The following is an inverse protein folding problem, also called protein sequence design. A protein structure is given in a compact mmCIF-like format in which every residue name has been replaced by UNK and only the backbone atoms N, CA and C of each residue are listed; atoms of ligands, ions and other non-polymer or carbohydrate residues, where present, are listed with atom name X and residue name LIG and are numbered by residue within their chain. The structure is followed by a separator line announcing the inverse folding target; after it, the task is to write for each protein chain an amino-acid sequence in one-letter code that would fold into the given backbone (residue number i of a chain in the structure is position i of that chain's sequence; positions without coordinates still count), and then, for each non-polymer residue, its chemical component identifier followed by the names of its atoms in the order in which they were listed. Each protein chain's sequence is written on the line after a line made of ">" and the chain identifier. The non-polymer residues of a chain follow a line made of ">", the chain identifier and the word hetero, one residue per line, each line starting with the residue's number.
data_IF_868307826160
#
_entry.id   IF_868307826160
#
_cell.length_a   1.000
_cell.length_b   1.000
_cell.length_c   1.000
_cell.angle_alpha   90.00
_cell.angle_beta   90.00
_cell.angle_gamma   90.00
#
_symmetry.space_group_name_H-M   'P 1'
#
loop_
_entity.id
_entity.type
_entity.pdbx_description
1 polymer ?
#
# COMPACT_ATOMS: atom_id res chain seq x y z
N UNK A 1 72.63 -7.19 -37.13
CA UNK A 1 73.88 -6.79 -36.87
C UNK A 1 73.64 -7.42 -35.34
N UNK A 2 75.03 -8.28 -34.57
CA UNK A 2 75.08 -9.11 -33.47
C UNK A 2 75.21 -8.39 -31.87
N UNK A 3 74.44 -8.66 -30.92
CA UNK A 3 74.85 -8.97 -29.69
C UNK A 3 73.66 -8.29 -28.53
N UNK A 4 73.58 -9.21 -27.33
CA UNK A 4 73.21 -10.38 -27.02
C UNK A 4 73.38 -10.16 -25.17
N UNK A 5 72.61 -10.73 -24.76
CA UNK A 5 72.92 -11.02 -22.91
C UNK A 5 71.76 -9.64 -22.14
N UNK A 6 70.69 -10.28 -21.51
CA UNK A 6 70.38 -11.50 -20.57
C UNK A 6 71.03 -10.72 -18.70
N UNK A 7 69.82 -10.07 -18.23
CA UNK A 7 69.90 -10.04 -16.45
C UNK A 7 68.78 -10.15 -15.74
N UNK A 8 69.16 -11.38 -14.71
CA UNK A 8 67.67 -11.76 -14.38
C UNK A 8 66.36 -11.23 -13.20
N UNK A 9 65.32 -11.79 -13.10
CA UNK A 9 64.15 -11.13 -12.26
C UNK A 9 65.00 -12.29 -10.61
N UNK A 10 64.68 -11.01 -10.11
CA UNK A 10 64.67 -11.94 -8.62
C UNK A 10 63.15 -12.33 -7.81
N UNK A 11 63.17 -13.41 -7.70
CA UNK A 11 62.34 -13.98 -7.11
C UNK A 11 61.92 -13.86 -5.18
N UNK A 12 61.08 -13.45 -4.69
CA UNK A 12 60.94 -13.22 -3.35
C UNK A 12 60.23 -14.50 -2.85
N UNK A 13 60.62 -14.93 -1.44
CA UNK A 13 60.70 -16.44 -1.32
C UNK A 13 58.62 -16.51 -0.34
N UNK A 14 58.28 -17.65 -1.19
CA UNK A 14 57.02 -17.96 -0.89
C UNK A 14 56.86 -18.63 1.19
N UNK A 15 56.22 -17.89 1.88
CA UNK A 15 56.35 -18.63 3.15
C UNK A 15 55.29 -19.87 3.46
N UNK A 16 55.68 -21.21 3.40
CA UNK A 16 55.52 -22.86 3.92
C UNK A 16 54.47 -22.66 5.02
N UNK A 17 53.21 -22.48 5.32
CA UNK A 17 52.68 -22.99 6.20
C UNK A 17 52.58 -24.75 6.36
N UNK A 18 53.36 -25.91 7.24
CA UNK A 18 53.35 -27.17 7.43
C UNK A 18 52.43 -27.44 8.20
N UNK A 19 51.75 -28.12 8.03
CA UNK A 19 50.81 -28.91 8.63
C UNK A 19 51.38 -29.69 10.29
N UNK A 20 50.69 -29.59 11.05
CA UNK A 20 50.95 -31.09 12.22
C UNK A 20 49.86 -31.30 12.54
N UNK A 21 49.53 -32.51 11.83
CA UNK A 21 48.36 -33.09 12.25
C UNK A 21 48.87 -34.02 14.01
N UNK A 22 47.82 -34.13 14.85
CA UNK A 22 47.85 -35.36 15.13
C UNK A 22 46.22 -35.22 16.41
N UNK A 23 45.07 -35.83 16.39
CA UNK A 23 45.39 -37.23 16.16
C UNK A 23 43.92 -37.70 17.41
N UNK A 24 43.23 -38.77 16.46
CA UNK A 24 41.71 -39.25 16.91
C UNK A 24 41.32 -39.62 18.62
N UNK A 25 40.60 -39.17 18.89
CA UNK A 25 39.76 -40.70 19.76
C UNK A 25 38.15 -40.06 19.38
N UNK A 26 37.54 -40.51 18.65
CA UNK A 26 36.12 -41.15 18.90
C UNK A 26 36.04 -42.18 19.72
N UNK A 27 34.97 -42.14 20.50
CA UNK A 27 33.94 -43.48 21.63
C UNK A 27 32.85 -42.48 22.17
N UNK A 28 31.72 -43.24 21.54
CA UNK A 28 30.46 -43.45 22.01
C UNK A 28 29.34 -42.20 21.92
N UNK A 29 28.29 -43.14 21.45
CA UNK A 29 26.73 -41.90 21.88
C UNK A 29 26.18 -42.84 23.06
N UNK A 30 24.97 -42.61 22.95
CA UNK A 30 23.53 -43.01 23.46
C UNK A 30 23.45 -42.47 25.09
N UNK A 31 22.70 -42.18 25.98
CA UNK A 31 21.07 -42.38 25.36
C UNK A 31 20.37 -41.50 26.95
N UNK A 32 19.26 -41.32 25.90
CA UNK A 32 17.59 -40.69 26.81
C UNK A 32 17.42 -40.05 27.95
N UNK A 33 16.80 -39.33 28.12
CA UNK A 33 14.90 -38.84 28.45
C UNK A 33 14.63 -39.38 29.53
N UNK A 34 13.59 -37.90 29.60
CA UNK A 34 12.48 -37.94 30.23
C UNK A 34 12.53 -37.97 32.17
N UNK A 35 11.70 -37.32 32.62
CA UNK A 35 10.40 -36.65 33.56
C UNK A 35 11.02 -37.70 35.03
N UNK A 36 9.84 -36.91 36.37
CA UNK A 36 9.48 -37.07 37.41
C UNK A 36 9.37 -35.82 38.29
N UNK A 37 9.02 -35.12 38.89
CA UNK A 37 7.56 -34.99 39.38
C UNK A 37 8.11 -35.45 41.12
N UNK A 38 7.50 -34.39 41.89
CA UNK A 38 6.81 -34.57 44.01
C UNK A 38 7.88 -34.50 44.28
N UNK A 39 8.08 -34.50 45.66
CA UNK A 39 6.78 -33.50 46.37
C UNK A 39 7.72 -32.77 47.85
N UNK A 40 6.98 -31.92 48.42
CA UNK A 40 6.71 -31.46 49.56
C UNK A 40 6.86 -32.23 51.40
N UNK A 41 6.81 -31.18 51.98
CA UNK A 41 6.95 -31.85 53.70
C UNK A 41 7.63 -30.72 54.56
N UNK A 42 7.24 -29.88 55.65
CA UNK A 42 6.35 -29.93 56.65
C UNK A 42 6.79 -28.45 57.04
N UNK A 43 5.30 -27.33 57.62
CA UNK A 43 4.80 -27.18 58.38
C UNK A 43 3.41 -26.26 58.74
N UNK A 44 2.40 -26.58 58.64
CA UNK A 44 1.18 -25.57 58.95
C UNK A 44 1.05 -24.82 60.55
N UNK A 45 0.61 -23.89 60.86
CA UNK A 45 -0.59 -23.97 61.53
C UNK A 45 -0.99 -22.12 61.54
N UNK A 46 -1.93 -21.60 61.03
CA UNK A 46 -2.80 -20.86 61.79
C UNK A 46 -3.98 -20.49 60.91
N UNK A 47 -5.44 -20.53 61.66
CA UNK A 47 -6.14 -20.42 60.72
C UNK A 47 -7.14 -19.03 60.65
N UNK A 48 -7.11 -18.36 60.22
CA UNK A 48 -8.15 -17.18 60.28
C UNK A 48 -9.14 -17.05 58.32
N UNK A 49 -10.77 -16.95 59.23
CA UNK A 49 -11.41 -17.00 57.87
C UNK A 49 -11.05 -15.47 56.60
N UNK A 50 -11.31 -16.21 55.74
CA UNK A 50 -11.01 -14.89 54.57
C UNK A 50 -12.55 -14.34 54.33
N UNK A 51 -12.25 -12.70 54.81
CA UNK A 51 -13.31 -11.90 54.89
C UNK A 51 -12.61 -11.16 53.22
N UNK A 52 -13.54 -11.25 52.67
CA UNK A 52 -13.34 -10.44 50.50
C UNK A 52 -12.99 -9.25 50.69
N UNK A 53 -12.07 -8.88 50.36
CA UNK A 53 -11.66 -7.76 49.99
C UNK A 53 -11.70 -7.32 48.40
N UNK A 54 -11.93 -6.19 48.25
CA UNK A 54 -12.43 -5.49 47.07
C UNK A 54 -11.17 -4.94 45.80
N UNK A 55 -11.29 -5.56 44.57
CA UNK A 55 -10.41 -5.34 43.52
C UNK A 55 -10.18 -3.99 42.99
N UNK A 56 -10.04 -3.12 43.80
CA UNK A 56 -9.77 -1.48 43.64
C UNK A 56 -8.05 -0.76 43.78
N UNK A 57 -7.44 -1.73 43.67
CA UNK A 57 -5.79 -1.23 43.31
C UNK A 57 -5.23 -2.16 42.61
N UNK A 58 -5.60 -1.87 41.12
CA UNK A 58 -5.17 -2.16 39.99
C UNK A 58 -5.76 -1.43 38.75
N UNK A 59 -5.80 -0.29 39.02
CA UNK A 59 -6.22 0.52 37.93
C UNK A 59 -4.90 2.09 37.97
N UNK A 60 -3.68 1.71 37.81
CA UNK A 60 -3.24 2.97 37.09
C UNK A 60 -2.32 2.22 35.85
N UNK A 61 -2.04 3.05 34.95
CA UNK A 61 -1.62 2.71 33.93
C UNK A 61 -2.51 1.71 33.33
N UNK A 62 -2.53 2.72 31.75
CA UNK A 62 -3.33 2.22 30.42
C UNK A 62 -4.61 3.62 31.14
N UNK A 63 -4.20 4.58 30.15
CA UNK A 63 -5.50 5.43 30.10
C UNK A 63 -6.51 5.28 28.85
N UNK A 64 -7.80 4.27 29.10
CA UNK A 64 -9.10 4.42 28.40
C UNK A 64 -10.19 5.77 28.81
N UNK A 65 -9.90 6.39 27.73
CA UNK A 65 -11.16 7.73 28.13
C UNK A 65 -12.74 7.06 27.54
N UNK A 66 -13.42 6.37 28.44
CA UNK A 66 -14.58 6.15 28.44
C UNK A 66 -15.73 7.40 27.67
N UNK A 67 -16.79 6.76 26.26
CA UNK A 67 -17.02 8.10 26.53
C UNK A 67 -18.76 7.46 27.14
N UNK A 68 -19.43 8.45 27.90
CA UNK A 68 -21.32 7.99 28.14
C UNK A 68 -21.53 8.22 27.38
N UNK A 69 -22.70 7.13 27.13
CA UNK A 69 -23.99 7.06 25.94
C UNK A 69 -24.99 7.25 27.33
N UNK A 70 -25.40 8.45 27.22
CA UNK A 70 -26.70 8.64 28.29
C UNK A 70 -27.89 8.23 27.52
N UNK A 71 -28.36 7.32 27.95
CA UNK A 71 -29.93 6.70 27.91
C UNK A 71 -31.09 7.77 28.03
N UNK A 72 -32.17 8.07 26.90
CA UNK A 72 -33.23 8.41 26.89
C UNK A 72 -34.02 7.40 27.65
N UNK A 73 -35.40 7.81 27.69
CA UNK A 73 -36.06 6.73 28.99
C UNK A 73 -37.74 6.29 27.74
N UNK A 74 -37.65 4.77 27.96
CA UNK A 74 -38.60 4.33 27.26
C UNK A 74 -40.05 4.77 27.92
N UNK A 75 -41.10 4.77 26.90
CA UNK A 75 -42.50 5.15 27.64
C UNK A 75 -43.12 3.73 26.77
N UNK A 76 -43.78 3.02 27.52
CA UNK A 76 -44.51 1.76 27.64
C UNK A 76 -46.22 1.91 27.18
N UNK A 77 -46.37 1.24 26.27
CA UNK A 77 -48.25 0.74 25.90
C UNK A 77 -49.07 2.13 25.99
N UNK A 78 -50.03 2.11 24.81
CA UNK A 78 -51.06 1.04 24.18
C UNK A 78 -51.46 1.57 23.28
N UNK A 79 -52.09 0.11 21.97
CA UNK A 79 -52.93 0.35 21.69
C UNK A 79 -52.85 0.64 20.08
N UNK A 80 -52.28 -0.61 19.07
CA UNK A 80 -53.03 -0.88 17.66
C UNK A 80 -53.66 -0.21 16.83
N UNK A 81 -53.57 -0.06 15.24
CA UNK A 81 -54.17 -0.22 14.59
C UNK A 81 -54.51 1.30 13.20
N UNK A 82 -53.52 1.99 12.81
CA UNK A 82 -54.17 1.89 11.37
C UNK A 82 -52.63 1.71 10.47
N UNK A 83 -52.53 1.18 9.48
CA UNK A 83 -51.98 1.08 8.03
C UNK A 83 -51.66 2.62 7.68
N UNK A 84 -50.90 2.99 7.78
CA UNK A 84 -50.39 4.35 6.71
C UNK A 84 -49.68 3.62 5.95
N UNK A 85 -49.45 4.06 4.98
CA UNK A 85 -49.50 3.69 3.44
C UNK A 85 -48.20 3.74 3.41
N UNK A 86 -47.01 2.91 3.01
CA UNK A 86 -45.70 2.90 2.74
C UNK A 86 -45.91 4.08 1.87
N UNK A 87 -45.14 5.21 1.86
CA UNK A 87 -44.57 6.20 0.80
C UNK A 87 -43.42 4.95 -0.01
N UNK A 88 -44.27 4.87 -1.66
CA UNK A 88 -42.78 4.03 -1.96
C UNK A 88 -41.49 5.22 -2.14
N UNK A 89 -40.06 4.77 -1.56
CA UNK A 89 -39.54 5.19 -2.27
C UNK A 89 -39.15 5.17 -3.95
N UNK A 90 -38.37 6.29 -4.05
CA UNK A 90 -38.25 6.65 -5.58
C UNK A 90 -38.39 5.05 -6.16
N UNK A 91 -39.06 4.92 -7.25
CA UNK A 91 -39.25 3.58 -7.83
C UNK A 91 -37.79 3.42 -8.59
N UNK A 92 -37.08 2.89 -7.87
CA UNK A 92 -35.62 2.30 -8.91
C UNK A 92 -35.35 1.85 -9.87
N UNK A 93 -34.54 1.87 -10.82
CA UNK A 93 -34.46 0.84 -12.19
C UNK A 93 -32.65 0.70 -11.73
N UNK A 94 -32.40 -0.27 -12.66
CA UNK A 94 -31.22 -0.27 -13.53
C UNK A 94 -30.31 0.49 -14.73
N UNK A 95 -31.22 1.71 -15.00
CA UNK A 95 -30.71 2.16 -16.01
C UNK A 95 -29.23 2.63 -16.63
N UNK A 96 -28.95 2.88 -15.18
CA UNK A 96 -27.52 3.22 -15.29
C UNK A 96 -26.42 2.25 -15.88
N UNK A 97 -25.32 2.92 -16.42
CA UNK A 97 -24.32 1.88 -17.71
C UNK A 97 -23.98 0.69 -16.22
N UNK A 98 -23.28 1.62 -14.49
CA UNK A 98 -22.83 0.69 -13.87
C UNK A 98 -23.44 -0.30 -12.79
N UNK A 99 -24.91 0.19 -13.63
CA UNK A 99 -25.50 -0.94 -12.52
C UNK A 99 -25.71 -2.13 -12.69
N UNK A 100 -26.02 -3.52 -11.40
CA UNK A 100 -25.22 -4.60 -11.51
C UNK A 100 -24.33 -5.09 -11.18
N UNK A 101 -22.89 -4.08 -11.28
CA UNK A 101 -21.25 -4.43 -11.48
C UNK A 101 -21.15 -4.77 -9.82
N UNK A 102 -21.93 -4.56 -8.84
CA UNK A 102 -21.87 -4.97 -7.45
C UNK A 102 -22.07 -3.78 -6.91
N UNK A 103 -21.11 -2.65 -7.02
CA UNK A 103 -21.01 -1.54 -6.00
C UNK A 103 -21.93 -0.26 -6.22
N UNK A 104 -22.67 -0.23 -5.08
CA UNK A 104 -23.67 0.77 -4.89
C UNK A 104 -23.22 2.18 -6.18
N UNK A 105 -23.84 2.92 -6.81
CA UNK A 105 -23.55 4.46 -7.47
C UNK A 105 -24.29 5.52 -7.38
N UNK A 106 -25.39 5.36 -6.55
CA UNK A 106 -26.09 6.17 -6.47
C UNK A 106 -25.53 7.19 -5.53
N UNK A 107 -26.01 8.71 -6.09
CA UNK A 107 -24.91 9.73 -5.69
C UNK A 107 -24.83 9.93 -4.07
N UNK A 108 -26.01 9.77 -3.46
CA UNK A 108 -26.57 9.76 -2.18
C UNK A 108 -25.69 9.26 -1.09
N UNK A 109 -25.53 7.73 -1.46
CA UNK A 109 -25.46 6.35 -0.57
C UNK A 109 -23.84 5.89 -1.37
N UNK A 110 -23.77 6.03 -2.47
CA UNK A 110 -22.97 5.24 -3.40
C UNK A 110 -21.92 6.14 -3.98
N UNK A 111 -21.13 5.55 -4.71
CA UNK A 111 -19.84 6.08 -5.74
C UNK A 111 -20.30 7.77 -6.13
N UNK A 112 -21.36 8.16 -6.52
CA UNK A 112 -21.75 8.81 -7.47
C UNK A 112 -21.68 8.87 -8.92
N UNK A 113 -21.48 7.87 -9.27
CA UNK A 113 -20.93 7.45 -10.91
C UNK A 113 -22.44 7.24 -11.46
N UNK A 114 -23.79 7.30 -10.72
CA UNK A 114 -25.13 6.90 -11.55
C UNK A 114 -26.15 8.21 -11.17
N UNK A 115 -26.93 8.52 -11.80
CA UNK A 115 -27.67 9.01 -11.12
C UNK A 115 -28.69 8.70 -10.55
N UNK A 116 -29.70 9.52 -9.38
CA UNK A 116 -30.01 8.67 -8.67
C UNK A 116 -31.15 7.45 -8.25
N UNK A 117 -31.20 6.79 -8.02
CA UNK A 117 -32.13 5.30 -8.15
C UNK A 117 -31.67 4.71 -9.19
N UNK A 118 -31.02 4.92 -10.31
CA UNK A 118 -30.61 4.51 -11.83
C UNK A 118 -29.39 2.98 -11.65
N UNK A 119 -28.95 3.04 -10.39
CA UNK A 119 -28.56 1.94 -9.72
C UNK A 119 -29.29 0.90 -8.96
N UNK A 120 -30.32 0.22 -8.92
CA UNK A 120 -31.26 0.23 -7.92
C UNK A 120 -30.89 -0.85 -6.87
N UNK A 121 -31.06 -2.23 -7.87
CA UNK A 121 -30.16 -3.26 -8.17
C UNK A 121 -29.00 -3.42 -7.08
N UNK A 122 -28.05 -2.48 -6.77
CA UNK A 122 -26.52 -2.67 -6.29
C UNK A 122 -26.95 -1.96 -5.10
N UNK A 123 -27.85 -0.63 -5.03
CA UNK A 123 -28.15 0.56 -3.42
C UNK A 123 -29.34 -0.15 -3.03
N UNK A 124 -30.39 -1.31 -3.49
CA UNK A 124 -31.50 -1.75 -2.71
C UNK A 124 -31.07 -1.91 -1.00
N UNK A 125 -29.93 -3.10 -0.70
CA UNK A 125 -29.92 -3.62 0.21
C UNK A 125 -28.87 -2.23 1.48
N UNK A 126 -28.43 -1.68 0.69
CA UNK A 126 -27.87 -0.10 1.61
C UNK A 126 -29.15 0.76 2.39
N UNK A 127 -29.71 1.08 1.02
CA UNK A 127 -30.74 1.80 1.29
C UNK A 127 -31.88 1.57 1.96
N UNK A 128 -32.63 0.22 2.12
CA UNK A 128 -33.27 -0.60 2.73
C UNK A 128 -32.67 -0.49 4.01
N UNK A 129 -31.49 -0.98 4.55
CA UNK A 129 -30.94 -1.05 5.63
C UNK A 129 -30.99 -2.82 6.01
N UNK A 130 -31.13 -3.26 4.99
CA UNK A 130 -31.35 -4.98 4.73
C UNK A 130 -30.29 -5.81 4.34
N UNK A 131 -28.96 -5.23 4.49
CA UNK A 131 -27.65 -6.21 4.15
C UNK A 131 -27.63 -7.34 5.11
N UNK A 132 -27.11 -8.27 4.63
CA UNK A 132 -27.17 -9.50 4.68
C UNK A 132 -25.80 -10.51 4.47
N UNK A 133 -25.71 -11.75 4.58
CA UNK A 133 -24.55 -12.68 4.25
C UNK A 133 -24.78 -13.60 2.29
N UNK A 134 -26.06 -12.93 2.14
CA UNK A 134 -26.31 -13.49 0.69
C UNK A 134 -25.03 -14.05 0.03
N UNK A 135 -23.78 -13.40 0.19
CA UNK A 135 -22.68 -13.57 -0.79
C UNK A 135 -21.94 -14.80 0.08
N UNK A 136 -21.80 -15.76 -1.05
CA UNK A 136 -20.83 -17.23 -0.86
C UNK A 136 -19.26 -17.17 0.34
N UNK A 137 -18.98 -16.02 -0.06
CA UNK A 137 -17.71 -15.79 0.63
C UNK A 137 -17.93 -14.96 2.00
N UNK A 138 -19.57 -14.51 2.28
CA UNK A 138 -19.61 -13.60 3.77
C UNK A 138 -19.27 -14.36 4.92
N UNK A 139 -18.57 -15.20 4.81
CA UNK A 139 -18.14 -15.97 6.68
C UNK A 139 -16.85 -16.82 6.19
N UNK A 140 -15.87 -16.22 5.61
CA UNK A 140 -14.62 -16.70 5.23
C UNK A 140 -13.61 -15.92 6.37
N UNK A 141 -14.23 -14.97 6.80
CA UNK A 141 -13.34 -13.68 7.91
C UNK A 141 -12.45 -13.19 7.30
N UNK A 142 -12.90 -12.78 5.48
CA UNK A 142 -12.40 -12.04 4.67
C UNK A 142 -13.58 -10.55 4.23
N UNK A 143 -13.29 -9.37 4.48
CA UNK A 143 -13.79 -8.48 3.59
C UNK A 143 -14.31 -8.82 2.35
N UNK A 144 -15.15 -8.87 2.00
CA UNK A 144 -15.43 -9.49 -0.10
C UNK A 144 -16.04 -7.96 -0.83
N UNK A 145 -16.73 -7.22 -0.01
CA UNK A 145 -17.17 -6.07 -0.76
C UNK A 145 -15.83 -5.10 -1.59
N UNK A 146 -16.21 -4.70 -2.85
CA UNK A 146 -15.65 -3.58 -3.32
C UNK A 146 -14.99 -2.18 -2.98
N UNK A 147 -13.98 -2.20 -3.31
CA UNK A 147 -12.74 -1.22 -2.87
C UNK A 147 -12.17 -1.25 -1.44
N UNK A 148 -12.60 -1.58 -0.46
CA UNK A 148 -12.08 -2.00 0.83
C UNK A 148 -11.66 -3.16 0.96
N UNK A 149 -12.99 -4.14 0.26
CA UNK A 149 -12.30 -5.93 0.40
C UNK A 149 -12.04 -6.19 -0.79
N UNK A 150 -11.86 -7.27 -1.11
CA UNK A 150 -11.58 -8.37 -2.51
C UNK A 150 -12.23 -8.35 -3.49
N UNK A 151 -13.82 -7.54 -3.81
CA UNK A 151 -14.46 -7.29 -4.70
C UNK A 151 -15.27 -8.36 -4.95
N UNK A 152 -14.67 -9.78 -4.18
CA UNK A 152 -15.81 -10.61 -4.59
C UNK A 152 -17.37 -10.93 -4.34
N UNK A 153 -17.65 -9.96 -3.65
CA UNK A 153 -19.06 -10.10 -3.21
C UNK A 153 -19.49 -8.69 -3.72
N UNK A 154 -21.03 -8.54 -3.98
CA UNK A 154 -21.64 -7.14 -4.01
C UNK A 154 -21.30 -6.53 -2.59
N UNK A 155 -21.75 -5.19 -2.64
CA UNK A 155 -21.97 -4.79 -1.71
C UNK A 155 -23.39 -4.65 -0.47
N UNK A 156 -23.36 -4.66 0.52
CA UNK A 156 -24.05 -5.40 1.24
C UNK A 156 -24.28 -6.41 1.61
N UNK A 157 -23.72 -7.58 1.11
CA UNK A 157 -23.82 -8.73 0.75
C UNK A 157 -22.99 -9.94 1.33
N UNK A 158 -21.83 -8.96 2.33
CA UNK A 158 -20.97 -9.88 3.31
C UNK A 158 -21.18 -8.89 4.30
N UNK A 159 -22.39 -9.44 5.27
CA UNK A 159 -22.16 -8.22 6.39
C UNK A 159 -21.40 -8.95 7.58
N UNK A 160 -21.28 -10.31 7.69
CA UNK A 160 -20.41 -10.88 8.81
C UNK A 160 -19.10 -10.43 8.92
N UNK A 161 -18.65 -10.46 7.38
CA UNK A 161 -17.14 -9.95 7.70
C UNK A 161 -17.21 -8.41 7.49
N UNK A 162 -17.80 -7.86 6.42
CA UNK A 162 -17.74 -6.56 6.14
C UNK A 162 -18.60 -5.14 7.33
N UNK A 163 -19.67 -5.69 7.86
CA UNK A 163 -20.46 -5.34 8.70
C UNK A 163 -19.92 -3.95 9.72
N UNK A 164 -18.39 -4.45 10.79
CA UNK A 164 -17.73 -3.37 11.61
C UNK A 164 -17.19 -2.26 11.05
N UNK A 165 -17.21 -2.68 9.33
CA UNK A 165 -16.34 -1.43 8.29
C UNK A 165 -17.08 -0.84 7.38
N UNK A 166 -18.69 -1.00 8.04
CA UNK A 166 -19.74 -1.11 6.57
C UNK A 166 -19.60 1.26 6.33
N UNK A 167 -19.06 1.33 7.73
CA UNK A 167 -19.15 2.79 7.83
C UNK A 167 -18.51 3.55 6.71
N UNK A 168 -17.51 2.95 6.09
CA UNK A 168 -16.25 3.52 5.28
C UNK A 168 -16.83 3.42 3.78
N UNK A 169 -17.90 2.78 3.41
CA UNK A 169 -18.22 2.38 2.23
C UNK A 169 -18.64 3.88 1.59
N UNK A 170 -18.50 3.97 0.11
CA UNK A 170 -18.51 5.45 -0.48
C UNK A 170 -17.98 6.69 0.49
N UNK A 171 -17.31 6.23 1.49
CA UNK A 171 -16.17 7.47 1.99
C UNK A 171 -14.70 7.66 1.55
N UNK A 172 -14.74 8.99 1.30
CA UNK A 172 -13.15 8.73 0.93
C UNK A 172 -12.72 10.83 0.92
N UNK A 173 -11.47 10.76 1.13
CA UNK A 173 -10.86 11.89 0.93
C UNK A 173 -10.43 12.65 0.13
N UNK A 174 -11.38 12.48 -0.80
CA UNK A 174 -11.41 13.33 -2.53
C UNK A 174 -11.35 15.02 -2.60
N UNK A 175 -11.56 15.42 -1.33
CA UNK A 175 -12.07 16.93 -1.11
C UNK A 175 -10.26 17.44 -1.05
N UNK A 176 -9.95 18.28 -1.62
CA UNK A 176 -8.98 19.17 -1.73
C UNK A 176 -8.20 19.64 -0.18
N UNK A 177 -8.95 19.71 0.72
CA UNK A 177 -9.20 20.32 1.95
C UNK A 177 -8.87 19.23 2.85
N UNK A 178 -9.28 18.02 2.62
CA UNK A 178 -9.24 16.74 3.22
C UNK A 178 -7.44 16.71 3.91
N UNK A 179 -7.26 16.56 4.86
CA UNK A 179 -6.72 16.29 6.11
C UNK A 179 -5.81 17.67 6.50
N UNK A 180 -7.12 18.59 6.49
CA UNK A 180 -5.96 19.95 7.37
C UNK A 180 -7.02 19.67 9.02
N UNK A 181 -7.32 18.78 9.67
CA UNK A 181 -8.03 18.71 11.03
C UNK A 181 -9.33 19.33 11.03
N UNK A 182 -10.22 19.95 9.90
CA UNK A 182 -11.52 20.65 9.80
C UNK A 182 -12.60 19.44 8.60
N UNK A 183 -13.50 19.44 9.46
CA UNK A 183 -14.53 18.94 8.64
C UNK A 183 -15.17 19.65 8.01
N UNK A 184 -15.73 19.53 6.82
CA UNK A 184 -15.89 20.42 5.71
C UNK A 184 -17.55 20.03 5.13
N UNK A 185 -17.60 19.18 5.04
CA UNK A 185 -18.63 18.39 4.20
C UNK A 185 -20.39 18.88 5.06
N UNK A 186 -21.43 19.15 4.12
CA UNK A 186 -22.91 19.18 4.40
C UNK A 186 -23.25 18.44 5.75
N UNK A 187 -24.23 19.45 6.45
CA UNK A 187 -24.33 18.46 7.55
C UNK A 187 -23.58 18.49 9.16
N UNK A 188 -22.12 18.45 8.80
CA UNK A 188 -21.08 19.03 10.04
C UNK A 188 -20.23 19.49 9.77
N UNK A 189 -20.17 20.03 9.04
CA UNK A 189 -19.06 21.69 8.52
C UNK A 189 -19.93 22.42 7.79
N UNK A 190 -18.84 23.64 7.03
CA UNK A 190 -19.02 24.34 6.35
C UNK A 190 -19.69 24.35 4.96
N UNK A 191 -19.57 23.27 4.22
CA UNK A 191 -20.30 22.55 3.10
C UNK A 191 -19.30 23.10 1.67
N UNK A 192 -18.10 23.13 2.06
CA UNK A 192 -17.03 23.81 1.28
C UNK A 192 -16.75 22.11 0.67
N UNK A 193 -16.75 20.77 1.06
CA UNK A 193 -16.65 20.11 0.43
C UNK A 193 -17.66 19.10 -0.07
N UNK A 194 -17.48 18.42 -0.76
CA UNK A 194 -18.64 17.42 -1.04
C UNK A 194 -18.96 16.61 -0.49
N UNK A 195 -20.47 16.01 -0.04
CA UNK A 195 -20.35 14.93 0.87
C UNK A 195 -19.89 13.47 0.63
N UNK A 196 -19.02 13.01 1.71
CA UNK A 196 -18.31 11.97 1.42
C UNK A 196 -16.85 12.05 1.21
N UNK A 197 -16.60 13.24 1.39
CA UNK A 197 -15.16 13.17 0.59
C UNK A 197 -13.86 14.04 1.64
N UNK A 198 -14.10 14.21 2.58
CA UNK A 198 -13.45 14.61 4.01
C UNK A 198 -13.85 14.09 4.90
N UNK A 199 -13.42 12.54 4.60
CA UNK A 199 -13.48 11.28 5.57
C UNK A 199 -12.53 11.61 6.46
N UNK A 200 -11.24 12.05 6.03
CA UNK A 200 -10.77 11.99 7.82
C UNK A 200 -10.74 12.98 8.74
N UNK A 201 -11.02 14.04 7.87
CA UNK A 201 -11.29 15.58 9.45
C UNK A 201 -12.48 14.77 9.88
N UNK A 202 -13.88 14.27 8.93
CA UNK A 202 -15.22 14.07 9.46
C UNK A 202 -15.52 13.04 10.40
N UNK A 203 -14.70 12.47 10.18
CA UNK A 203 -15.09 10.73 10.94
C UNK A 203 -13.74 10.44 11.99
N UNK A 204 -12.40 10.57 11.44
CA UNK A 204 -11.54 10.34 12.12
C UNK A 204 -10.68 9.66 11.08
N UNK A 205 -9.21 9.44 11.45
CA UNK A 205 -7.86 9.05 10.70
C UNK A 205 -7.78 7.80 11.17
N UNK A 206 -8.47 7.06 12.42
CA UNK A 206 -8.44 5.21 12.58
C UNK A 206 -9.04 4.56 11.52
N UNK A 207 -8.08 3.24 11.13
CA UNK A 207 -8.39 2.73 9.97
C UNK A 207 -8.34 1.27 10.56
N UNK A 208 -9.22 0.24 10.12
CA UNK A 208 -9.28 -0.70 10.42
C UNK A 208 -8.09 -1.57 9.85
N UNK A 209 -7.01 -2.77 10.59
CA UNK A 209 -6.22 -3.48 9.88
C UNK A 209 -6.94 -4.90 9.18
N UNK A 210 -8.54 -4.55 9.03
CA UNK A 210 -8.55 -5.89 8.26
C UNK A 210 -9.51 -5.38 7.21
N UNK A 211 -9.05 -4.34 6.74
CA UNK A 211 -9.37 -3.89 5.10
C UNK A 211 -7.92 -3.75 4.14
N UNK A 212 -8.68 -4.17 3.00
CA UNK A 212 -7.64 -4.37 1.84
C UNK A 212 -7.26 -2.81 1.45
N UNK A 213 -7.92 -2.21 2.69
CA UNK A 213 -7.43 -0.41 2.38
C UNK A 213 -6.68 -0.26 3.39
N UNK A 214 -4.88 -0.13 2.66
CA UNK A 214 -3.52 -0.35 3.87
C UNK A 214 -3.04 0.90 4.77
N UNK A 215 -3.96 0.46 6.34
CA UNK A 215 -3.08 1.61 6.73
C UNK A 215 -2.80 0.71 8.01
N UNK A 216 -1.75 1.46 8.62
CA UNK A 216 -0.59 1.07 10.02
C UNK A 216 -1.75 1.71 11.19
N UNK A 217 -3.45 0.89 11.24
CA UNK A 217 -4.47 1.52 12.24
C UNK A 217 -4.38 3.03 12.53
N UNK A 218 -4.54 3.76 11.87
CA UNK A 218 -3.84 5.48 11.76
C UNK A 218 -3.74 5.61 9.90
N UNK A 219 -4.31 6.40 9.56
CA UNK A 219 -4.06 7.22 7.82
C UNK A 219 -3.02 8.39 8.93
N UNK A 220 -2.29 8.21 8.44
CA UNK A 220 -0.90 9.18 8.72
C UNK A 220 -0.60 10.16 7.86
N UNK A 221 -1.33 10.22 6.12
CA UNK A 221 -0.90 10.64 5.25
C UNK A 221 -1.34 12.21 5.93
N UNK A 222 -0.87 13.23 4.93
CA UNK A 222 -0.91 14.27 4.64
C UNK A 222 -1.38 15.02 2.87
N UNK A 223 -1.80 15.99 3.29
CA UNK A 223 -1.77 17.50 2.21
C UNK A 223 -0.71 18.07 1.67
N UNK A 224 0.36 18.04 0.77
CA UNK A 224 1.27 18.64 0.79
C UNK A 224 1.18 19.89 0.04
N UNK A 225 2.23 20.70 -0.39
CA UNK A 225 2.32 21.84 -1.43
C UNK A 225 2.95 21.76 -2.54
N UNK A 226 2.22 20.70 -3.64
CA UNK A 226 2.62 20.15 -4.96
C UNK A 226 3.28 21.06 -5.66
N UNK A 227 3.95 22.18 -5.40
CA UNK A 227 5.10 23.07 -5.67
C UNK A 227 6.08 23.26 -5.26
N UNK A 228 6.65 22.49 -3.99
CA UNK A 228 7.61 22.45 -3.08
C UNK A 228 8.17 20.58 -3.81
N UNK A 229 9.56 21.20 -3.37
CA UNK A 229 10.24 19.76 -3.38
C UNK A 229 9.92 18.85 -2.22
N UNK A 230 10.01 17.21 -2.50
CA UNK A 230 9.37 17.07 -3.63
C UNK A 230 8.68 16.28 -4.52
N UNK A 231 7.87 16.95 -3.96
CA UNK A 231 5.88 16.52 -4.44
C UNK A 231 6.20 17.21 -5.60
N UNK A 232 6.55 17.87 -6.00
CA UNK A 232 6.67 18.73 -7.53
C UNK A 232 7.18 17.70 -8.67
N UNK A 233 8.40 16.60 -8.14
CA UNK A 233 8.35 15.62 -8.90
C UNK A 233 7.69 14.57 -9.10
N UNK A 234 6.22 14.43 -8.19
CA UNK A 234 5.49 13.25 -8.82
C UNK A 234 4.37 13.63 -9.44
N UNK A 235 3.41 12.52 -10.30
CA UNK A 235 2.47 12.80 -11.03
C UNK A 235 1.83 11.38 -10.54
N UNK A 236 1.09 11.63 -11.44
CA UNK A 236 -0.29 10.42 -11.94
C UNK A 236 0.52 9.81 -13.80
N UNK A 237 0.33 8.63 -13.72
CA UNK A 237 0.64 8.15 -15.02
C UNK A 237 -0.42 7.14 -15.05
N UNK A 238 -0.95 7.57 -16.46
CA UNK A 238 -2.25 7.12 -17.13
C UNK A 238 -1.67 5.77 -18.36
N UNK A 239 -1.45 4.59 -18.13
CA UNK A 239 -1.47 4.04 -19.53
C UNK A 239 -2.41 3.83 -20.19
N UNK A 240 -2.06 3.14 -21.31
CA UNK A 240 -3.09 2.82 -23.14
C UNK A 240 -4.50 2.07 -22.46
N UNK A 241 -4.36 1.37 -21.25
CA UNK A 241 -5.16 0.71 -20.86
C UNK A 241 -6.47 1.29 -20.04
N UNK A 242 -6.02 2.60 -19.64
CA UNK A 242 -6.66 3.32 -18.66
C UNK A 242 -6.24 3.18 -16.81
N UNK A 243 -5.13 2.45 -16.52
CA UNK A 243 -4.98 2.13 -15.64
C UNK A 243 -4.19 3.51 -14.97
N UNK A 244 -4.58 3.89 -13.49
CA UNK A 244 -3.48 4.79 -13.13
C UNK A 244 -2.68 4.44 -11.93
N UNK A 245 -1.42 4.91 -11.99
CA UNK A 245 -0.30 4.50 -11.04
C UNK A 245 -0.03 5.94 -10.62
N UNK A 246 0.97 5.76 -9.35
CA UNK A 246 1.79 6.85 -9.23
C UNK A 246 3.69 6.64 -10.04
N UNK A 247 4.03 7.88 -10.54
CA UNK A 247 5.29 8.43 -11.46
C UNK A 247 6.39 8.65 -10.62
N UNK A 248 7.49 9.26 -10.53
CA UNK A 248 8.19 10.30 -9.90
C UNK A 248 9.41 10.51 -11.27
N UNK A 249 9.61 11.74 -11.26
CA UNK A 249 10.65 12.35 -12.07
C UNK A 249 11.77 12.13 -11.57
N UNK A 250 13.12 11.23 -12.33
CA UNK A 250 13.92 11.24 -11.49
C UNK A 250 15.56 11.44 -12.79
N UNK A 251 14.83 12.28 -13.90
CA UNK A 251 15.78 13.19 -14.47
C UNK A 251 14.81 13.82 -15.53
N UNK A 252 15.62 14.37 -16.62
CA UNK A 252 14.74 15.45 -17.31
C UNK A 252 13.89 15.25 -18.04
N UNK A 253 14.04 14.08 -18.68
CA UNK A 253 12.36 13.38 -19.27
C UNK A 253 12.42 11.38 -18.97
N UNK A 254 12.43 11.43 -17.37
CA UNK A 254 12.58 10.00 -17.27
C UNK A 254 11.91 9.91 -16.05
N UNK A 255 11.03 9.62 -15.56
CA UNK A 255 10.22 8.90 -15.04
C UNK A 255 10.37 7.40 -14.21
N UNK A 256 10.12 7.51 -12.84
CA UNK A 256 10.40 5.95 -12.65
C UNK A 256 8.81 5.46 -11.89
N UNK A 257 8.57 4.04 -12.09
CA UNK A 257 7.38 3.55 -11.81
C UNK A 257 6.91 1.94 -11.42
N UNK A 258 6.09 1.24 -11.04
CA UNK A 258 5.95 0.09 -10.68
C UNK A 258 6.08 -0.47 -12.77
N UNK A 259 6.24 -1.76 -12.80
CA UNK A 259 6.37 -2.53 -13.83
C UNK A 259 4.73 -3.33 -14.36
N UNK A 260 4.08 -3.65 -13.19
CA UNK A 260 2.55 -3.68 -13.72
C UNK A 260 1.64 -2.71 -14.26
N UNK A 261 2.02 -1.59 -13.79
CA UNK A 261 1.39 -0.31 -14.38
C UNK A 261 1.52 0.21 -16.01
N UNK A 262 2.54 -0.63 -16.43
CA UNK A 262 2.96 -0.73 -17.90
C UNK A 262 2.86 -2.01 -18.97
N UNK A 263 2.24 -2.84 -18.21
CA UNK A 263 2.32 -4.27 -18.55
C UNK A 263 0.34 -4.99 -18.35
N UNK A 264 0.05 -5.72 -18.78
CA UNK A 264 -0.85 -6.28 -18.29
C UNK A 264 -0.48 -8.00 -18.70
N UNK A 265 -2.04 -8.59 -18.86
CA UNK A 265 -2.01 -10.22 -18.95
C UNK A 265 -1.22 -10.60 -20.67
N UNK A 266 -1.86 -9.57 -21.39
CA UNK A 266 -1.45 -9.48 -22.64
C UNK A 266 0.01 -8.94 -23.11
N UNK A 267 0.74 -8.84 -22.11
CA UNK A 267 1.97 -7.61 -22.18
C UNK A 267 1.96 -6.57 -21.99
N UNK A 268 3.60 -5.65 -22.43
CA UNK A 268 3.51 -4.40 -22.18
C UNK A 268 2.21 -3.12 -22.54
N UNK A 269 1.76 -2.36 -22.42
CA UNK A 269 0.75 -1.82 -23.02
C UNK A 269 1.50 -0.83 -24.04
N UNK A 270 0.91 -0.16 -24.84
CA UNK A 270 1.31 0.84 -25.98
C UNK A 270 1.84 2.05 -25.98
N UNK A 271 1.48 2.53 -24.61
CA UNK A 271 1.65 3.96 -24.33
C UNK A 271 1.01 4.10 -22.91
N UNK A 272 1.16 5.36 -22.64
CA UNK A 272 0.66 5.93 -21.43
C UNK A 272 0.96 7.56 -21.47
N UNK A 273 0.18 8.72 -20.28
CA UNK A 273 0.27 9.74 -20.00
C UNK A 273 0.89 10.12 -18.75
N UNK A 274 1.72 10.68 -18.18
CA UNK A 274 2.26 11.49 -17.40
C UNK A 274 1.88 12.81 -16.87
N UNK A 275 0.93 12.77 -16.10
CA UNK A 275 0.90 13.83 -15.44
C UNK A 275 1.25 14.44 -14.42
N UNK A 276 2.12 15.62 -14.41
CA UNK A 276 2.78 16.12 -12.91
C UNK A 276 1.55 17.05 -11.96
N UNK A 277 2.00 17.21 -10.67
CA UNK A 277 1.00 17.17 -9.25
C UNK A 277 0.64 18.83 -9.97
N UNK A 278 1.62 19.43 -10.71
CA UNK A 278 1.08 20.51 -10.73
C UNK A 278 0.13 20.80 -12.31
N UNK A 279 0.13 19.65 -12.89
CA UNK A 279 -0.36 19.57 -14.52
C UNK A 279 -0.54 19.79 -15.47
N UNK A 280 1.45 19.71 -15.43
CA UNK A 280 1.87 19.49 -16.62
C UNK A 280 1.78 18.23 -17.27
N UNK A 281 1.71 17.61 -18.54
CA UNK A 281 1.52 16.50 -19.28
C UNK A 281 2.39 16.05 -20.36
N UNK A 282 2.51 15.05 -20.16
CA UNK A 282 4.17 14.26 -21.27
C UNK A 282 3.39 12.71 -21.49
N UNK A 283 3.77 12.83 -22.92
CA UNK A 283 3.18 11.36 -23.19
C UNK A 283 4.53 10.47 -23.36
N UNK A 284 4.51 9.12 -22.90
CA UNK A 284 5.09 7.87 -22.96
C UNK A 284 5.99 7.44 -24.04
N UNK A 285 7.08 7.50 -24.17
CA UNK A 285 7.60 7.01 -25.86
C UNK A 285 8.55 5.96 -26.00
N UNK A 286 9.10 5.80 -24.60
CA UNK A 286 9.80 4.44 -24.45
C UNK A 286 9.95 3.81 -22.72
N UNK A 287 10.21 2.68 -22.78
CA UNK A 287 10.09 1.87 -20.96
C UNK A 287 11.16 1.18 -21.19
N UNK A 288 11.70 0.90 -19.84
CA UNK A 288 12.54 -0.28 -19.63
C UNK A 288 11.87 -0.85 -18.32
N UNK A 289 11.84 -2.10 -18.46
CA UNK A 289 11.67 -3.09 -17.42
C UNK A 289 12.66 -4.49 -17.17
N UNK A 290 12.87 -5.03 -16.38
CA UNK A 290 13.35 -6.51 -15.62
C UNK A 290 12.90 -7.15 -17.64
N UNK A 291 13.95 -8.02 -18.45
CA UNK A 291 13.57 -8.80 -18.85
C UNK A 291 12.72 -10.27 -18.63
N UNK A 292 13.23 -10.30 -16.93
CA UNK A 292 12.21 -11.41 -16.46
C UNK A 292 11.12 -11.19 -15.67
N UNK A 293 10.66 -9.72 -16.33
CA UNK A 293 9.48 -9.39 -15.45
C UNK A 293 8.11 -10.22 -16.12
N UNK A 294 7.36 -10.63 -15.53
CA UNK A 294 6.21 -11.34 -16.19
C UNK A 294 4.66 -11.37 -15.56
N UNK A 295 3.93 -10.23 -16.09
CA UNK A 295 2.34 -9.81 -14.98
C UNK A 295 1.86 -10.83 -14.31
N UNK A 296 1.58 -12.32 -14.78
CA UNK A 296 0.78 -13.18 -14.35
C UNK A 296 1.44 -13.63 -12.78
N UNK A 297 3.00 -14.11 -13.35
CA UNK A 297 3.19 -14.52 -11.73
C UNK A 297 3.60 -13.92 -11.04
N UNK A 298 3.76 -11.99 -11.32
CA UNK A 298 3.85 -11.32 -10.65
C UNK A 298 2.49 -10.83 -9.19
N UNK A 299 1.06 -11.20 -10.26
CA UNK A 299 -0.33 -11.01 -10.25
C UNK A 299 -0.41 -12.57 -8.81
N UNK A 300 0.22 -13.25 -9.12
CA UNK A 300 0.24 -14.82 -8.51
C UNK A 300 0.99 -15.49 -6.90
N UNK A 301 2.27 -14.59 -7.36
CA UNK A 301 3.14 -14.62 -6.34
C UNK A 301 4.27 -14.24 -5.32
N UNK A 302 4.62 -14.04 -5.12
CA UNK A 302 5.84 -13.21 -4.34
C UNK A 302 7.19 -13.03 -4.67
N UNK A 303 7.09 -14.03 -5.69
CA UNK A 303 8.50 -14.57 -6.24
C UNK A 303 9.33 -13.62 -6.94
N UNK A 304 8.66 -12.71 -7.52
CA UNK A 304 8.85 -11.35 -8.58
C UNK A 304 9.54 -10.28 -7.98
N UNK A 305 9.08 -9.89 -6.68
CA UNK A 305 7.64 -8.58 -6.90
C UNK A 305 9.48 -7.87 -6.57
N UNK A 306 10.88 -7.95 -6.36
CA UNK A 306 11.87 -7.48 -7.24
C UNK A 306 12.55 -6.75 -8.42
N UNK A 307 11.67 -7.51 -9.24
CA UNK A 307 11.32 -6.96 -10.79
C UNK A 307 10.03 -6.17 -11.08
N UNK A 308 9.49 -5.58 -10.38
CA UNK A 308 8.58 -4.70 -10.06
C UNK A 308 9.19 -3.62 -10.30
N UNK A 309 9.71 -2.50 -11.02
CA UNK A 309 10.34 -1.63 -11.81
C UNK A 309 9.85 -1.23 -13.21
N UNK A 310 9.58 -0.18 -13.41
CA UNK A 310 9.93 0.48 -14.95
C UNK A 310 10.74 1.87 -14.72
N UNK A 311 11.43 1.96 -15.74
CA UNK A 311 11.63 3.60 -16.22
C UNK A 311 10.73 4.14 -17.43
N UNK A 312 10.68 4.92 -17.41
CA UNK A 312 9.88 5.54 -18.33
C UNK A 312 10.01 7.07 -19.25
N UNK A 313 10.65 6.91 -20.76
CA UNK A 313 11.31 8.06 -21.01
C UNK A 313 10.01 8.92 -21.81
N UNK A 314 9.68 10.24 -21.51
CA UNK A 314 8.78 11.00 -21.81
C UNK A 314 9.05 12.11 -22.85
N UNK A 315 8.57 12.17 -23.66
CA UNK A 315 8.55 13.57 -24.73
C UNK A 315 8.42 14.95 -24.58
N UNK A 316 8.54 15.04 -23.66
CA UNK A 316 8.49 16.77 -22.52
C UNK A 316 9.91 16.18 -21.65
N UNK A 317 10.83 17.33 -21.37
CA UNK A 317 11.52 17.35 -20.87
C UNK A 317 11.04 17.68 -19.32
N UNK A 318 9.86 17.88 -19.05
CA UNK A 318 9.14 18.21 -17.67
C UNK A 318 9.75 18.46 -16.30
N UNK A 319 11.49 17.81 -16.37
CA UNK A 319 12.12 17.24 -15.09
C UNK A 319 13.32 18.75 -15.23
N UNK A 320 13.32 19.63 -16.66
CA UNK A 320 13.96 20.82 -16.29
C UNK A 320 13.23 21.81 -15.84
N UNK A 321 12.08 22.22 -15.60
CA UNK A 321 11.23 22.77 -15.39
C UNK A 321 10.38 22.92 -13.78
N UNK A 322 10.37 21.42 -13.83
CA UNK A 322 9.88 20.59 -12.52
C UNK A 322 10.99 20.16 -10.97
N UNK A 323 12.09 20.26 -11.80
CA UNK A 323 13.64 19.38 -11.28
C UNK A 323 13.08 17.77 -11.24
N UNK A 324 14.11 17.22 -11.05
CA UNK A 324 13.95 15.62 -10.48
C UNK A 324 14.45 14.99 -9.56
N UNK A 325 14.38 14.35 -8.82
CA UNK A 325 14.78 13.43 -8.00
C UNK A 325 16.50 12.52 -8.53
N UNK A 326 17.36 12.58 -7.37
CA UNK A 326 18.10 11.13 -7.92
C UNK A 326 17.74 9.68 -7.58
N UNK A 327 19.05 9.04 -7.77
CA UNK A 327 18.51 7.66 -7.33
C UNK A 327 19.92 7.25 -6.95
N UNK A 328 19.56 6.26 -5.60
CA UNK A 328 20.11 5.82 -4.72
C UNK A 328 20.02 4.66 -3.90
N UNK A 329 20.93 3.43 -4.26
CA UNK A 329 20.62 2.36 -3.20
C UNK A 329 21.46 2.33 -2.03
N UNK A 330 20.16 2.72 -1.10
CA UNK A 330 20.41 2.92 0.31
C UNK A 330 20.77 1.81 0.54
N UNK A 331 19.86 0.36 0.37
CA UNK A 331 20.06 -1.01 1.30
C UNK A 331 21.16 -1.56 0.90
N UNK A 332 22.07 -0.89 0.35
CA UNK A 332 23.09 -1.53 -0.14
C UNK A 332 24.24 -0.88 1.22
N UNK A 333 24.06 0.23 1.63
CA UNK A 333 24.33 0.55 2.93
C UNK A 333 24.37 -0.04 4.40
N UNK A 334 23.40 -0.91 4.01
CA UNK A 334 23.28 -1.37 5.55
C UNK A 334 22.28 -1.18 6.14
N UNK A 335 21.23 -2.30 6.92
CA UNK A 335 19.82 -2.49 7.03
C UNK A 335 19.84 -1.46 8.28
N UNK A 336 20.42 -0.71 9.37
CA UNK A 336 20.33 0.00 9.80
C UNK A 336 20.62 1.36 9.23
N UNK A 337 21.12 1.57 8.92
CA UNK A 337 21.23 3.08 8.38
C UNK A 337 19.93 2.77 7.65
N UNK A 338 19.36 1.97 6.55
CA UNK A 338 18.45 1.88 5.57
C UNK A 338 17.03 2.39 6.56
N UNK A 339 16.63 1.24 7.25
CA UNK A 339 15.76 1.56 8.89
C UNK A 339 15.54 3.09 9.18
N UNK A 340 16.73 3.66 9.60
CA UNK A 340 16.94 4.76 10.35
C UNK A 340 16.46 5.88 9.46
N UNK A 341 16.32 5.91 8.32
CA UNK A 341 16.48 7.16 7.17
C UNK A 341 14.68 7.54 7.36
N UNK A 342 14.21 8.86 7.16
CA UNK A 342 13.18 9.12 7.14
C UNK A 342 12.72 9.10 5.32
N UNK A 343 11.87 8.92 5.46
CA UNK A 343 10.84 8.41 3.86
C UNK A 343 9.76 9.58 3.53
N UNK A 344 9.96 9.78 2.30
CA UNK A 344 9.17 10.98 1.80
C UNK A 344 8.27 9.82 0.67
N UNK A 345 7.16 9.76 0.85
CA UNK A 345 6.12 9.17 -0.17
C UNK A 345 5.54 9.68 -0.44
N UNK A 346 4.76 10.11 -1.65
CA UNK A 346 3.70 10.14 -2.49
C UNK A 346 2.68 9.76 -3.12
N UNK A 347 1.60 9.62 -3.46
CA UNK A 347 0.79 9.30 -4.55
C UNK A 347 -0.57 9.63 -4.79
N UNK A 348 -1.03 9.11 -5.57
CA UNK A 348 -2.46 9.46 -5.86
C UNK A 348 -3.40 8.38 -5.60
N UNK A 349 -3.39 8.10 -4.29
CA UNK A 349 -4.17 7.01 -3.97
C UNK A 349 -5.92 7.38 -4.07
N UNK A 350 -6.40 6.11 -4.51
CA UNK A 350 -7.77 5.82 -4.92
C UNK A 350 -8.61 6.76 -3.77
N UNK A 351 -8.97 6.63 -2.36
CA UNK A 351 -9.80 7.84 -1.92
C UNK A 351 -9.31 9.02 -2.03
N UNK A 352 -8.21 9.34 -1.92
CA UNK A 352 -7.86 11.21 -2.23
C UNK A 352 -7.81 11.86 -3.82
N UNK A 353 -8.63 11.09 -4.84
CA UNK A 353 -9.13 11.17 -6.18
C UNK A 353 -7.83 11.94 -6.66
N UNK A 354 -8.24 13.09 -7.44
CA UNK A 354 -7.40 13.88 -8.46
C UNK A 354 -6.06 14.86 -7.33
N UNK A 355 -6.00 14.28 -6.07
CA UNK A 355 -5.29 15.22 -4.92
C UNK A 355 -4.35 14.51 -4.44
N UNK A 356 -2.90 14.74 -4.47
CA UNK A 356 -1.40 13.73 -4.08
C UNK A 356 -1.81 13.94 -2.96
N UNK A 357 -1.45 12.57 -1.99
CA UNK A 357 -1.59 12.61 -0.69
C UNK A 357 -0.30 12.08 -0.24
N UNK A 358 0.80 12.66 0.55
CA UNK A 358 1.88 11.88 1.01
C UNK A 358 1.92 11.61 2.40
N UNK A 359 2.98 10.60 2.48
CA UNK A 359 3.81 10.36 4.02
C UNK A 359 5.16 10.84 4.46
N UNK A 360 5.65 11.69 5.58
CA UNK A 360 6.69 12.28 6.29
C UNK A 360 7.23 11.96 7.27
N UNK A 361 8.45 10.99 6.82
CA UNK A 361 9.20 10.61 8.10
C UNK A 361 8.38 9.06 8.19
N UNK A 362 7.53 7.98 7.58
CA UNK A 362 7.66 7.12 7.93
C UNK A 362 9.13 6.05 7.42
N UNK A 363 9.32 4.86 7.96
CA UNK A 363 10.84 4.11 7.75
C UNK A 363 10.62 2.64 6.98
N UNK A 364 11.73 2.59 6.90
CA UNK A 364 11.87 0.59 6.08
C UNK A 364 11.75 0.00 7.88
N UNK A 365 11.28 -0.93 7.53
CA UNK A 365 10.59 -1.91 8.43
C UNK A 365 11.66 -3.02 8.29
N UNK A 366 12.15 -3.30 7.52
CA UNK A 366 12.51 -5.09 6.88
C UNK A 366 13.18 -5.08 5.27
N UNK A 367 14.15 -5.41 5.07
CA UNK A 367 15.15 -5.10 3.73
C UNK A 367 15.23 -7.03 3.48
N UNK A 368 14.67 -7.42 2.46
CA UNK A 368 15.11 -8.72 2.06
C UNK A 368 15.61 -8.62 0.85
N UNK A 369 16.61 -10.05 0.60
CA UNK A 369 17.59 -9.98 -0.45
C UNK A 369 17.26 -10.43 -1.77
N UNK A 370 16.13 -10.39 -2.32
CA UNK A 370 15.09 -10.66 -3.53
C UNK A 370 14.67 -9.08 -4.07
N UNK A 371 15.90 -7.96 -3.60
CA UNK A 371 16.04 -6.66 -4.02
C UNK A 371 14.40 -5.98 -3.26
N UNK A 372 13.80 -6.30 -2.44
CA UNK A 372 12.39 -5.62 -1.59
C UNK A 372 12.63 -5.02 -0.51
N UNK A 373 11.83 -4.10 0.36
CA UNK A 373 12.07 -3.88 1.34
C UNK A 373 10.36 -3.53 1.86
N UNK A 374 10.39 -3.94 3.74
CA UNK A 374 9.60 -4.04 4.11
C UNK A 374 8.77 -2.36 4.63
N UNK A 375 7.75 -1.65 4.48
CA UNK A 375 7.72 -0.15 4.86
C UNK A 375 6.32 -0.09 6.02
N UNK A 376 6.15 1.14 6.28
CA UNK A 376 5.34 1.63 7.39
C UNK A 376 4.61 2.79 7.22
N UNK A 377 4.93 3.05 5.26
CA UNK A 377 4.05 3.88 5.18
C UNK A 377 2.96 4.03 4.65
N UNK A 378 2.02 4.31 4.73
CA UNK A 378 0.52 4.33 4.33
C UNK A 378 0.03 4.28 2.85
N UNK A 379 0.47 3.01 2.39
CA UNK A 379 -0.06 2.74 0.61
C UNK A 379 -1.42 2.17 0.57
N UNK A 380 -2.07 2.35 -0.42
CA UNK A 380 -2.85 2.14 -0.97
C UNK A 380 -2.98 2.10 -2.25
N UNK A 381 -3.87 1.13 -3.06
CA UNK A 381 -4.27 1.43 -4.68
C UNK A 381 -4.49 2.84 -4.90
N UNK A 382 -3.71 2.96 -6.35
CA UNK A 382 -3.07 3.96 -7.13
C UNK A 382 -1.93 4.56 -6.67
N UNK A 383 -1.25 4.03 -5.31
CA UNK A 383 -0.17 4.49 -4.26
C UNK A 383 1.64 3.64 -5.77
N UNK A 384 0.96 2.61 -6.47
CA UNK A 384 1.58 1.71 -7.09
C UNK A 384 2.28 2.39 -7.87
N UNK A 385 3.99 2.26 -7.98
CA UNK A 385 4.75 2.54 -8.24
C UNK A 385 5.18 4.62 -8.02
N UNK A 386 4.64 4.72 -6.67
CA UNK A 386 5.05 6.14 -6.01
C UNK A 386 6.20 5.81 -5.55
N UNK A 387 7.46 6.71 -5.60
CA UNK A 387 8.81 6.50 -5.08
C UNK A 387 8.57 6.42 -3.74
N UNK A 388 9.74 5.79 -2.88
CA UNK A 388 10.28 6.36 -1.67
C UNK A 388 11.37 7.15 -1.81
N UNK A 389 11.47 8.30 -1.33
CA UNK A 389 12.76 9.41 -1.36
C UNK A 389 13.28 9.48 -0.24
N UNK A 390 14.56 9.91 0.09
CA UNK A 390 15.01 10.24 1.23
C UNK A 390 15.90 11.61 1.29
N UNK A 391 15.69 12.62 2.08
CA UNK A 391 16.47 13.89 1.91
C UNK A 391 17.73 13.91 1.77
N UNK A 392 18.95 14.50 0.88
CA UNK A 392 19.92 14.82 0.97
C UNK A 392 20.49 16.08 1.15
N UNK A 393 20.46 16.48 2.15
CA UNK A 393 21.11 18.45 1.94
C UNK A 393 19.60 18.91 1.20
N UNK A 394 19.92 19.89 0.23
CA UNK A 394 18.75 20.23 -0.29
C UNK A 394 18.02 19.09 -1.39
N UNK A 395 18.59 17.91 -1.74
CA UNK A 395 18.43 17.37 -2.54
C UNK A 395 17.69 16.00 -2.25
N UNK A 396 16.84 15.25 -3.13
CA UNK A 396 16.00 14.18 -2.75
C UNK A 396 16.27 13.25 -3.68
N UNK A 397 16.42 12.14 -3.05
CA UNK A 397 16.84 10.81 -3.87
C UNK A 397 16.02 9.99 -3.34
N UNK A 398 15.67 9.10 -4.63
CA UNK A 398 14.96 7.48 -4.71
C UNK A 398 15.91 6.40 -4.25
N UNK A 399 15.15 5.62 -3.47
CA UNK A 399 15.69 4.69 -2.72
C UNK A 399 14.71 3.06 -3.27
N UNK A 400 13.54 3.60 -3.70
CA UNK A 400 12.61 2.37 -3.87
C UNK A 400 11.34 2.89 -4.85
N UNK A 401 10.67 2.11 -5.33
CA UNK A 401 9.19 2.21 -5.83
C UNK A 401 8.37 1.35 -4.86
N UNK A 402 7.37 2.04 -4.74
CA UNK A 402 5.72 1.43 -4.15
C UNK A 402 5.45 0.10 -5.29
N UNK A 403 4.86 -1.12 -4.67
CA UNK A 403 4.49 -2.35 -5.79
C UNK A 403 3.76 -2.91 -5.13
N UNK A 404 3.75 -3.53 -4.32
CA UNK A 404 2.71 -4.71 -3.70
C UNK A 404 3.01 -5.22 -2.15
N UNK A 405 1.48 -6.08 -1.63
CA UNK A 405 1.49 -6.36 -0.50
C UNK A 405 1.85 -8.13 -0.62
N UNK A 406 2.46 -8.48 0.50
CA UNK A 406 2.44 -10.02 0.80
C UNK A 406 1.73 -10.11 1.90
N UNK A 407 1.01 -11.64 2.11
CA UNK A 407 0.30 -12.41 3.13
C UNK A 407 1.12 -12.29 4.16
N UNK A 408 0.45 -12.16 5.36
CA UNK A 408 0.85 -12.03 7.09
C UNK A 408 -0.12 -13.23 7.39
N UNK A 409 0.40 -14.48 7.46
CA UNK A 409 -1.28 -15.41 8.21
C UNK A 409 -1.31 -14.97 9.93
N UNK A 410 0.15 -14.25 10.05
CA UNK A 410 -0.05 -14.08 11.84
C UNK A 410 -0.07 -12.45 11.91
N UNK A 411 -0.25 -11.48 10.82
CA UNK A 411 -0.32 -10.24 11.30
C UNK A 411 -0.98 -9.56 10.01
N UNK A 412 -0.76 -8.17 10.01
CA UNK A 412 -1.25 -7.27 9.03
C UNK A 412 -0.26 -7.63 7.73
N UNK A 413 -0.62 -7.07 6.50
CA UNK A 413 -0.07 -7.07 5.00
C UNK A 413 1.78 -6.49 5.61
N UNK A 414 2.31 -7.29 4.72
CA UNK A 414 3.45 -6.64 4.78
C UNK A 414 3.37 -5.91 3.37
N UNK A 415 4.05 -4.42 3.35
CA UNK A 415 3.95 -3.58 2.58
C UNK A 415 5.37 -3.30 1.61
N UNK A 416 5.39 -3.84 0.40
CA UNK A 416 6.20 -4.42 -0.41
C UNK A 416 7.16 -2.84 -0.96
N UNK A 417 8.23 -2.77 -1.42
CA UNK A 417 8.60 -2.17 -2.25
C UNK A 417 9.61 -2.57 -3.10
N UNK A 418 10.04 -2.38 -4.09
CA UNK A 418 11.20 -2.63 -5.02
C UNK A 418 12.40 -1.52 -4.28
N UNK A 419 13.66 -1.97 -4.26
CA UNK A 419 14.44 -1.38 -3.82
C UNK A 419 15.16 -0.84 -4.90
N UNK A 420 15.59 0.33 -4.74
CA UNK A 420 16.56 1.29 -5.93
C UNK A 420 17.75 0.14 -6.71
N UNK A 421 18.18 -0.83 -6.18
CA UNK A 421 19.33 -1.61 -5.91
C UNK A 421 18.82 -2.50 -7.17
N UNK A 422 17.38 -2.69 -7.73
CA UNK A 422 17.04 -3.38 -8.84
C UNK A 422 16.67 -2.84 -9.80
N UNK A 423 17.06 -1.13 -10.00
CA UNK A 423 16.99 -0.56 -11.23
C UNK A 423 18.19 0.69 -11.40
N UNK A 424 18.47 0.88 -10.11
CA UNK A 424 19.51 2.02 -10.38
C UNK A 424 20.65 2.06 -11.28
N UNK A 425 21.53 1.08 -11.60
CA UNK A 425 22.37 0.39 -12.14
C UNK A 425 21.69 0.83 -13.83
N UNK A 426 20.47 0.37 -14.32
CA UNK A 426 19.98 1.10 -16.03
C UNK A 426 19.82 2.37 -16.23
N UNK A 427 19.92 3.16 -15.11
CA UNK A 427 19.50 4.89 -15.24
C UNK A 427 20.10 5.27 -15.75
N UNK A 428 21.52 5.24 -15.72
CA UNK A 428 22.38 6.13 -16.77
C UNK A 428 21.94 5.78 -18.15
N UNK A 429 22.06 4.57 -18.72
CA UNK A 429 21.79 3.82 -19.74
C UNK A 429 20.57 4.38 -20.50
N UNK A 430 19.57 4.34 -19.18
CA UNK A 430 18.53 4.74 -20.18
C UNK A 430 18.32 5.97 -20.07
N UNK A 431 18.41 7.39 -19.30
CA UNK A 431 18.39 8.42 -19.81
C UNK A 431 19.29 8.92 -20.54
N UNK A 432 20.27 8.33 -20.94
CA UNK A 432 21.25 8.50 -22.10
C UNK A 432 21.03 7.99 -23.74
N UNK A 433 19.87 7.10 -23.55
CA UNK A 433 18.69 6.88 -24.89
C UNK A 433 19.74 5.48 -25.35
N UNK A 434 20.67 4.82 -24.59
CA UNK A 434 21.35 3.17 -24.74
C UNK A 434 20.18 2.62 -24.30
N UNK A 435 19.71 2.32 -23.46
CA UNK A 435 18.55 1.48 -23.20
C UNK A 435 16.61 1.66 -23.69
N UNK A 436 16.18 0.51 -23.18
CA UNK A 436 14.81 0.58 -23.63
C UNK A 436 13.96 0.44 -24.53
N UNK A 437 13.43 -0.20 -24.69
CA UNK A 437 12.05 -0.51 -26.25
C UNK A 437 10.94 1.24 -26.38
N UNK A 438 10.91 1.03 -27.49
CA UNK A 438 9.70 2.18 -27.92
C UNK A 438 8.62 1.42 -27.29
N UNK A 439 7.61 2.35 -27.16
CA UNK A 439 5.96 1.84 -26.85
C UNK A 439 5.22 2.10 -28.53
N UNK A 440 4.24 0.73 -28.72
CA UNK A 440 4.25 0.55 -29.96
C UNK A 440 4.57 -0.15 -30.93
N UNK A 441 5.82 -0.08 -30.52
CA UNK A 441 6.87 -1.07 -31.33
C UNK A 441 6.27 -2.54 -31.55
N UNK A 442 5.55 -2.84 -32.70
CA UNK A 442 5.65 -4.53 -33.02
C UNK A 442 6.73 -5.07 -33.10
N UNK A 443 6.96 -6.08 -32.16
CA UNK A 443 8.05 -7.16 -31.69
C UNK A 443 8.84 -7.50 -33.29
N UNK A 444 10.00 -6.93 -34.02
CA UNK A 444 10.57 -7.29 -35.06
C UNK A 444 10.66 -8.71 -34.86
N UNK A 445 10.02 -10.29 -35.43
CA UNK A 445 10.51 -11.36 -35.89
C UNK A 445 11.69 -11.20 -36.20
N UNK A 446 12.78 -11.29 -35.65
CA UNK A 446 14.20 -11.46 -36.36
C UNK A 446 14.18 -12.44 -37.19
N UNK A 447 13.62 -12.76 -38.25
CA UNK A 447 13.67 -14.08 -39.38
C UNK A 447 15.32 -14.03 -39.48
N UNK A 448 15.63 -15.33 -38.70
CA UNK A 448 17.13 -15.78 -39.35
C UNK A 448 16.34 -17.23 -39.79
#
# INVERSE_FOLDING_TARGET
>A
MRSSRSGAASVAPRRTLRWAAWGRNQSMRLAAAAATIAACVLVSVAVGEPGAVSSSQLTSIIGGNAFDIERAPAIAGKQTGRNKPGGAGPAGNDSCRWANDGECDDPDIGTGACTQGTDYSDCRRIREGREDDSCRWARDRECDEPRFGTGACAQGTDRTDCGDIAWLRNQTDACATSFNGVCEEPGRGDGSCAARTDRSDCIGRERPMTINDHYFGRDDRVRVNIQQAPWRYMGRFTNAAGEQCTATLIAPNVIVTAAHCVHTNAGPTTGGEFRAAGGATARATAYLVSNRYDYQRFSTTDDIDGLDWALIRLDRRLGDQLGYAGVRNLTAQGAAAARAADLYQAGYSWDTGDTLSANVGCHIVDIFPDGTFAHECDTTRGDSGSAFLVRNGDAFEVIGVDSNFRSNPNGPFIYIAVSASSFQPHVADFVAGRSGRAFGARGGRKSR
#
